data_IF_186128469951
#
_entry.id   IF_186128469951
#
_cell.length_a   1.000
_cell.length_b   1.000
_cell.length_c   1.000
_cell.angle_alpha   90.00
_cell.angle_beta   90.00
_cell.angle_gamma   90.00
#
_symmetry.space_group_name_H-M   'P 1'
#
loop_
_entity.id
_entity.type
_entity.pdbx_description
1 polymer ?
#
# COMPACT_ATOMS: atom_id res chain seq x y z
N UNK A 1 63.96 -0.88 6.51
CA UNK A 1 62.82 -0.87 5.72
C UNK A 1 62.02 -1.97 5.18
N UNK A 2 61.48 -2.49 5.81
CA UNK A 2 60.39 -3.72 5.37
C UNK A 2 59.08 -2.76 5.08
N UNK A 3 58.63 -2.63 4.08
CA UNK A 3 57.18 -2.87 3.38
C UNK A 3 56.54 -3.59 3.53
N UNK A 4 55.47 -3.74 5.05
CA UNK A 4 54.66 -4.27 5.08
C UNK A 4 53.34 -4.10 4.53
N UNK A 5 53.14 -5.17 3.33
CA UNK A 5 52.26 -5.50 2.09
C UNK A 5 51.22 -4.61 3.16
N UNK A 6 50.23 -3.43 2.64
CA UNK A 6 48.93 -3.25 3.03
C UNK A 6 48.12 -4.82 2.90
N UNK A 7 47.30 -5.23 3.71
CA UNK A 7 46.68 -6.31 3.84
C UNK A 7 45.18 -5.46 3.32
N UNK A 8 44.97 -5.49 2.08
CA UNK A 8 43.72 -4.76 1.23
C UNK A 8 43.04 -5.73 2.25
N UNK A 9 42.08 -5.22 3.29
CA UNK A 9 41.19 -6.47 4.05
C UNK A 9 40.11 -6.16 2.74
N UNK A 10 39.85 -7.88 3.10
CA UNK A 10 38.70 -8.18 1.95
C UNK A 10 37.25 -7.40 2.51
N UNK A 11 36.35 -6.38 2.19
CA UNK A 11 34.92 -6.40 2.24
C UNK A 11 33.98 -7.45 1.52
N UNK A 12 33.77 -7.73 2.24
CA UNK A 12 32.57 -9.08 2.11
C UNK A 12 31.48 -8.28 2.16
N UNK A 13 30.29 -8.31 1.27
CA UNK A 13 29.04 -7.74 0.91
C UNK A 13 28.55 -8.85 0.25
N UNK A 14 27.04 -8.34 0.74
CA UNK A 14 26.16 -8.98 0.10
C UNK A 14 25.43 -8.75 -1.18
N UNK A 15 25.16 -9.37 -2.32
CA UNK A 15 24.58 -9.13 -3.40
C UNK A 15 23.24 -7.94 -3.54
N UNK A 16 23.06 -7.81 -4.28
CA UNK A 16 22.79 -6.47 -4.43
C UNK A 16 20.78 -7.07 -4.35
N UNK A 17 19.95 -6.40 -3.38
CA UNK A 17 18.78 -6.43 -3.12
C UNK A 17 18.51 -8.28 -2.20
N UNK A 18 19.94 -8.40 -1.57
CA UNK A 18 20.04 -9.57 -0.30
C UNK A 18 20.61 -8.60 0.80
N UNK A 19 20.75 -9.46 2.51
CA UNK A 19 20.65 -8.55 3.63
C UNK A 19 21.32 -9.50 3.98
N UNK A 20 22.45 -9.64 4.98
CA UNK A 20 23.00 -10.09 6.00
C UNK A 20 22.19 -10.71 7.24
N UNK A 21 22.10 -12.18 7.10
CA UNK A 21 21.54 -13.28 7.73
C UNK A 21 22.34 -13.70 8.81
N UNK A 22 23.20 -14.04 8.51
CA UNK A 22 24.51 -14.26 9.66
C UNK A 22 25.96 -13.37 9.29
N UNK A 23 26.89 -13.10 10.06
CA UNK A 23 27.86 -13.00 10.33
C UNK A 23 28.81 -13.72 10.65
N UNK A 24 30.20 -14.46 10.40
CA UNK A 24 31.63 -15.36 10.80
C UNK A 24 32.39 -14.44 11.46
N UNK A 25 32.85 -14.73 12.69
CA UNK A 25 34.32 -14.62 12.76
C UNK A 25 35.22 -13.69 12.09
N UNK A 26 35.44 -13.81 11.34
CA UNK A 26 36.14 -13.55 9.98
C UNK A 26 35.33 -12.51 9.14
N UNK A 27 34.30 -12.33 9.82
CA UNK A 27 33.58 -11.25 8.81
C UNK A 27 33.12 -11.23 8.03
N UNK A 28 33.23 -12.35 7.45
CA UNK A 28 31.90 -13.52 5.98
C UNK A 28 30.44 -13.26 6.69
N UNK A 29 30.07 -12.59 5.26
CA UNK A 29 28.83 -12.89 5.03
C UNK A 29 27.70 -14.10 4.61
N UNK A 30 26.77 -14.56 5.30
CA UNK A 30 25.63 -15.31 5.02
C UNK A 30 24.67 -14.47 4.75
N UNK A 31 23.91 -14.40 3.09
CA UNK A 31 23.08 -13.45 2.70
C UNK A 31 21.86 -14.36 2.65
N UNK A 32 20.45 -13.65 2.71
CA UNK A 32 19.37 -14.35 2.20
C UNK A 32 18.45 -12.92 1.35
N UNK A 33 17.61 -13.41 0.96
CA UNK A 33 16.42 -12.61 0.00
C UNK A 33 16.08 -11.85 1.47
N UNK A 34 14.61 -10.86 0.80
CA UNK A 34 13.80 -10.31 1.93
C UNK A 34 12.20 -10.70 1.40
N UNK A 35 12.05 -11.15 -0.01
CA UNK A 35 10.99 -11.69 -0.35
C UNK A 35 10.01 -12.24 0.37
N UNK A 36 9.64 -13.40 1.14
CA UNK A 36 9.17 -14.45 1.44
C UNK A 36 8.52 -13.84 2.93
N UNK A 37 9.64 -12.91 3.53
CA UNK A 37 9.36 -12.61 4.97
C UNK A 37 8.27 -10.79 4.49
N UNK A 38 8.61 -10.41 3.54
CA UNK A 38 8.11 -9.35 3.36
C UNK A 38 6.80 -9.73 2.76
N UNK A 39 6.23 -10.68 1.75
CA UNK A 39 5.26 -11.30 1.68
C UNK A 39 4.17 -11.58 2.77
N UNK A 40 4.68 -12.20 3.86
CA UNK A 40 3.86 -12.61 5.11
C UNK A 40 4.04 -11.32 5.85
N UNK A 41 4.47 -10.56 5.43
CA UNK A 41 4.19 -9.28 6.49
C UNK A 41 3.22 -8.25 6.10
N UNK A 42 3.62 -7.83 4.62
CA UNK A 42 1.99 -7.29 3.80
C UNK A 42 1.15 -8.12 4.22
N UNK A 43 1.13 -9.34 3.64
CA UNK A 43 -0.31 -9.77 3.34
C UNK A 43 -1.40 -10.17 5.10
N UNK A 44 -0.43 -9.99 5.87
CA UNK A 44 -1.06 -9.72 7.69
C UNK A 44 -1.11 -8.58 8.39
N UNK A 45 -0.61 -7.64 7.91
CA UNK A 45 -0.30 -6.63 8.46
C UNK A 45 -1.06 -5.36 7.30
N UNK A 46 -0.86 -5.12 6.67
CA UNK A 46 -1.50 -4.25 5.56
C UNK A 46 -2.95 -3.95 5.12
N UNK A 47 -3.55 -3.17 5.22
CA UNK A 47 -5.08 -2.99 5.20
C UNK A 47 -5.51 -2.16 3.58
N UNK A 48 -6.63 -1.97 3.12
CA UNK A 48 -6.86 -0.69 2.68
C UNK A 48 -8.51 -0.35 3.28
N UNK A 49 -8.64 0.92 3.77
CA UNK A 49 -9.76 1.28 4.40
C UNK A 49 -10.63 1.82 2.74
N UNK A 50 -12.07 1.66 2.65
CA UNK A 50 -13.07 2.44 1.89
C UNK A 50 -13.89 2.21 2.79
N UNK A 51 -14.43 4.13 2.92
CA UNK A 51 -15.78 4.63 3.38
C UNK A 51 -16.70 5.26 2.47
N UNK A 52 -17.80 5.63 3.21
CA UNK A 52 -18.61 7.09 2.71
C UNK A 52 -18.85 7.32 4.39
N UNK A 53 -19.83 8.88 4.00
CA UNK A 53 -20.17 10.05 4.39
C UNK A 53 -21.15 10.52 3.77
N UNK A 54 -22.91 9.87 3.93
CA UNK A 54 -23.83 11.14 3.14
C UNK A 54 -24.15 12.75 3.62
N UNK A 55 -24.61 13.11 3.26
CA UNK A 55 -24.69 15.03 4.06
C UNK A 55 -23.58 15.47 4.11
N UNK A 56 -23.00 15.39 3.90
CA UNK A 56 -21.43 15.93 4.14
C UNK A 56 -20.65 17.16 3.44
N UNK A 57 -21.52 18.05 2.55
CA UNK A 57 -21.27 19.28 2.60
C UNK A 57 -19.87 20.34 3.41
N UNK A 58 -18.57 19.95 3.08
CA UNK A 58 -17.65 20.41 3.47
C UNK A 58 -17.42 20.10 4.80
N UNK A 59 -17.54 18.63 5.46
CA UNK A 59 -17.77 17.52 6.66
C UNK A 59 -16.21 17.38 7.05
N UNK A 60 -15.96 17.71 8.37
CA UNK A 60 -14.30 16.95 8.27
C UNK A 60 -14.33 15.76 9.14
N UNK A 61 -15.62 15.25 9.40
CA UNK A 61 -15.32 13.79 10.20
C UNK A 61 -15.31 12.78 9.33
N UNK A 62 -14.99 11.83 10.22
CA UNK A 62 -14.42 10.70 9.35
C UNK A 62 -15.75 9.79 8.94
N UNK A 63 -15.33 8.88 7.91
CA UNK A 63 -16.98 8.00 7.14
C UNK A 63 -18.22 7.47 8.67
N UNK A 64 -19.10 7.64 7.70
CA UNK A 64 -20.30 6.81 8.84
C UNK A 64 -20.25 5.67 8.37
N UNK A 65 -20.08 5.17 7.39
CA UNK A 65 -20.15 3.81 6.88
C UNK A 65 -18.47 3.38 6.06
N UNK A 66 -18.05 1.98 6.23
CA UNK A 66 -16.66 2.01 5.93
C UNK A 66 -16.30 0.23 6.08
N UNK A 67 -15.62 -0.48 5.32
CA UNK A 67 -15.07 -1.95 5.42
C UNK A 67 -13.53 -1.56 4.89
N UNK A 68 -12.98 -2.82 5.50
CA UNK A 68 -11.57 -2.93 4.93
C UNK A 68 -11.65 -4.36 4.80
N UNK A 69 -10.22 -4.10 3.67
CA UNK A 69 -9.69 -5.31 2.82
C UNK A 69 -8.31 -5.58 3.52
N UNK A 70 -7.49 -7.00 3.75
CA UNK A 70 -6.55 -7.03 3.30
C UNK A 70 -6.32 -8.77 2.71
N UNK A 71 -4.69 -8.63 2.57
CA UNK A 71 -4.53 -9.78 1.38
C UNK A 71 -5.06 -11.83 1.70
N UNK A 72 -5.51 -11.20 3.30
CA UNK A 72 -6.29 -12.60 4.11
C UNK A 72 -7.27 -12.71 4.15
N UNK A 73 -8.24 -11.21 4.42
CA UNK A 73 -9.67 -11.67 4.55
C UNK A 73 -10.31 -9.65 4.22
N UNK A 74 -11.47 -9.99 4.90
CA UNK A 74 -11.85 -8.38 4.73
C UNK A 74 -12.60 -8.50 6.10
N UNK A 75 -13.34 -7.12 6.79
CA UNK A 75 -14.38 -6.84 7.42
C UNK A 75 -15.39 -6.02 6.85
N UNK A 76 -16.70 -6.19 7.02
CA UNK A 76 -17.81 -5.49 6.70
C UNK A 76 -17.72 -4.03 7.38
N UNK A 77 -17.03 -3.74 8.37
CA UNK A 77 -16.90 -2.89 8.95
C UNK A 77 -18.38 -1.93 10.15
N UNK A 78 -18.32 -0.71 9.55
CA UNK A 78 -19.85 -0.29 9.71
C UNK A 78 -20.49 0.54 8.76
N UNK A 79 -21.80 0.73 9.04
CA UNK A 79 -23.04 1.25 8.40
C UNK A 79 -23.44 -0.37 7.40
N UNK A 80 -24.68 -0.39 7.43
CA UNK A 80 -25.42 -1.81 7.09
C UNK A 80 -25.28 -1.79 5.73
N UNK A 81 -25.45 -3.31 5.16
CA UNK A 81 -25.28 -3.51 3.77
C UNK A 81 -23.84 -3.88 3.30
N UNK A 82 -22.55 -3.21 4.08
CA UNK A 82 -21.35 -3.98 4.15
C UNK A 82 -21.05 -5.99 3.82
N UNK A 83 -20.48 -5.81 3.27
CA UNK A 83 -20.10 -7.07 3.23
C UNK A 83 -18.85 -7.88 2.66
N UNK A 84 -18.28 -9.09 2.64
CA UNK A 84 -17.31 -9.63 2.04
C UNK A 84 -17.22 -10.85 1.34
N UNK A 85 -17.32 -10.53 0.29
CA UNK A 85 -17.27 -11.16 -1.42
C UNK A 85 -16.03 -11.64 -1.59
N UNK A 86 -16.02 -13.15 -2.04
CA UNK A 86 -14.96 -13.52 -2.63
C UNK A 86 -15.15 -13.80 -3.78
N UNK A 87 -14.28 -13.66 -4.70
CA UNK A 87 -14.86 -13.17 -6.81
C UNK A 87 -13.50 -13.50 -7.38
N UNK A 88 -13.75 -14.32 -8.72
CA UNK A 88 -12.90 -14.65 -9.31
C UNK A 88 -12.82 -13.80 -10.70
N UNK A 89 -11.60 -12.78 -10.73
CA UNK A 89 -11.60 -11.37 -11.77
C UNK A 89 -10.48 -11.50 -12.24
N UNK A 90 -9.49 -11.44 -12.23
CA UNK A 90 -8.37 -12.18 -13.12
C UNK A 90 -7.54 -13.11 -13.45
N UNK A 91 -7.86 -14.03 -11.94
CA UNK A 91 -6.97 -15.43 -11.72
C UNK A 91 -8.31 -16.45 -11.26
N UNK A 92 -8.47 -17.68 -12.61
CA UNK A 92 -9.23 -18.75 -12.19
C UNK A 92 -8.95 -19.70 -11.11
N UNK A 93 -7.99 -19.43 -10.47
CA UNK A 93 -7.16 -20.36 -9.07
C UNK A 93 -7.28 -19.71 -8.12
N UNK A 94 -7.04 -17.85 -8.42
CA UNK A 94 -6.78 -17.36 -6.74
C UNK A 94 -7.94 -16.47 -6.92
N UNK A 95 -9.42 -16.77 -6.56
CA UNK A 95 -10.31 -15.37 -5.85
C UNK A 95 -9.50 -14.02 -5.28
N UNK A 96 -10.50 -12.95 -5.43
CA UNK A 96 -9.89 -11.55 -4.70
C UNK A 96 -10.98 -12.02 -3.93
N UNK A 97 -10.61 -11.80 -2.36
CA UNK A 97 -11.28 -11.18 -1.52
C UNK A 97 -11.65 -9.52 -1.68
N UNK A 98 -13.09 -9.02 -1.80
CA UNK A 98 -13.57 -7.76 -2.01
C UNK A 98 -14.06 -7.30 -0.45
N UNK A 99 -13.94 -6.18 0.16
CA UNK A 99 -14.92 -5.77 0.97
C UNK A 99 -15.90 -4.95 0.16
N UNK A 100 -17.42 -4.71 0.21
CA UNK A 100 -17.83 -4.10 -0.24
C UNK A 100 -17.77 -2.64 0.63
N UNK A 101 -18.82 -1.43 0.24
CA UNK A 101 -19.23 -0.11 -0.02
C UNK A 101 -20.89 -0.42 -0.46
N UNK A 102 -21.76 -0.72 0.45
CA UNK A 102 -23.34 -0.70 0.24
C UNK A 102 -23.31 1.32 0.50
N UNK A 103 -23.56 1.83 -0.88
CA UNK A 103 -23.62 3.51 -0.71
C UNK A 103 -25.67 3.55 -0.32
N UNK A 104 -25.22 4.30 0.97
CA UNK A 104 -26.77 4.30 1.10
C UNK A 104 -27.16 6.26 0.56
N UNK A 105 -28.34 6.30 0.27
CA UNK A 105 -28.71 7.15 -0.12
C UNK A 105 -28.89 7.76 -1.75
N UNK A 106 -29.05 8.93 -2.56
CA UNK A 106 -27.97 9.17 -3.70
C UNK A 106 -26.65 9.73 -3.28
N UNK A 107 -25.65 9.45 -4.48
CA UNK A 107 -24.45 9.64 -4.28
C UNK A 107 -24.77 11.17 -5.17
N UNK A 108 -24.63 12.29 -4.25
CA UNK A 108 -24.61 13.89 -5.44
C UNK A 108 -23.18 14.64 -4.26
N UNK A 109 -23.48 16.11 -4.54
CA UNK A 109 -22.60 17.03 -4.17
C UNK A 109 -22.57 17.34 -2.46
N UNK A 110 -23.51 16.50 -1.71
CA UNK A 110 -22.92 16.25 -0.32
C UNK A 110 -22.06 14.90 0.16
N UNK A 111 -21.90 14.20 -0.41
CA UNK A 111 -21.62 13.03 -0.39
C UNK A 111 -20.03 12.92 -0.21
N UNK A 112 -18.87 12.10 0.99
CA UNK A 112 -17.79 12.02 0.39
C UNK A 112 -17.31 10.29 0.66
N UNK A 113 -16.75 10.29 -0.41
CA UNK A 113 -15.87 9.18 -0.57
C UNK A 113 -14.62 8.79 -0.43
N UNK A 114 -13.91 7.60 0.84
CA UNK A 114 -13.10 7.77 1.57
C UNK A 114 -11.82 6.77 1.51
N UNK A 115 -10.52 6.56 1.42
CA UNK A 115 -9.81 5.64 1.24
C UNK A 115 -8.65 5.88 2.15
N UNK A 116 -7.94 4.60 2.37
CA UNK A 116 -6.73 4.96 2.77
C UNK A 116 -5.60 2.96 2.31
N UNK A 117 -4.21 3.41 2.75
CA UNK A 117 -3.60 2.32 2.95
C UNK A 117 -3.28 2.42 4.41
N UNK A 118 -3.48 1.46 4.80
CA UNK A 118 -2.72 1.09 6.62
C UNK A 118 -2.37 -0.16 6.82
N UNK A 119 -1.25 0.14 7.15
CA UNK A 119 -0.18 -1.31 7.88
C UNK A 119 0.10 -1.16 9.47
N UNK A 120 -0.25 -2.22 9.93
CA UNK A 120 -0.07 -2.48 11.85
C UNK A 120 1.61 -2.40 12.10
N UNK A 121 2.29 -1.44 12.82
CA UNK A 121 3.80 -2.16 13.19
C UNK A 121 3.44 -2.68 14.40
N UNK A 122 4.42 -4.00 14.56
CA UNK A 122 4.52 -4.60 15.26
C UNK A 122 5.66 -5.12 16.18
N UNK A 123 6.62 -3.94 16.66
CA UNK A 123 8.03 -3.53 16.72
C UNK A 123 8.28 -5.17 17.74
N UNK A 124 9.41 -5.67 17.35
CA UNK A 124 9.57 -6.88 18.10
C UNK A 124 11.23 -6.14 18.73
N UNK A 125 11.59 -6.90 19.92
CA UNK A 125 12.67 -6.47 20.18
C UNK A 125 13.82 -7.23 20.08
N UNK A 126 15.12 -6.49 19.77
CA UNK A 126 16.39 -6.80 18.85
C UNK A 126 16.59 -8.38 19.65
N UNK A 127 16.91 -9.31 18.65
CA UNK A 127 17.71 -10.77 19.47
C UNK A 127 19.05 -11.04 18.76
N UNK A 128 20.52 -11.67 19.53
CA UNK A 128 21.77 -11.99 19.13
C UNK A 128 21.73 -13.02 18.34
N UNK A 129 22.76 -12.73 17.55
CA UNK A 129 22.77 -13.85 16.29
C UNK A 129 23.10 -15.16 16.88
N UNK A 130 22.87 -15.85 16.33
CA UNK A 130 22.90 -16.10 14.99
C UNK A 130 21.19 -15.73 14.42
N UNK A 131 20.64 -15.02 13.11
CA UNK A 131 19.47 -14.47 12.92
C UNK A 131 18.32 -15.88 12.63
N UNK A 132 16.85 -15.60 12.88
CA UNK A 132 16.15 -16.61 13.03
C UNK A 132 15.48 -16.42 11.33
N UNK A 133 14.74 -17.78 10.45
CA UNK A 133 13.88 -16.72 9.46
C UNK A 133 13.59 -15.99 10.11
N UNK A 134 13.59 -14.71 8.43
CA UNK A 134 12.82 -13.40 8.83
C UNK A 134 13.30 -12.49 9.32
N UNK A 135 14.47 -12.78 9.85
CA UNK A 135 15.27 -11.79 10.87
C UNK A 135 16.91 -11.66 9.96
N UNK A 136 17.48 -10.74 9.98
CA UNK A 136 18.58 -10.05 9.12
C UNK A 136 19.56 -9.28 10.32
N UNK A 137 20.92 -9.21 10.35
CA UNK A 137 22.03 -8.50 10.89
C UNK A 137 21.54 -7.45 11.28
N UNK A 138 20.80 -6.35 11.68
CA UNK A 138 21.24 -4.45 12.02
C UNK A 138 21.97 -4.35 12.69
N UNK A 139 22.75 -4.86 12.98
CA UNK A 139 23.97 -4.04 13.96
C UNK A 139 24.41 -5.20 14.48
N UNK A 140 25.42 -3.84 16.07
CA UNK A 140 26.16 -4.86 17.23
C UNK A 140 25.79 -4.10 18.81
N UNK A 141 25.84 -4.41 19.21
CA UNK A 141 25.81 -4.07 20.73
C UNK A 141 27.03 -4.55 21.84
N UNK A 142 28.17 -4.17 21.61
CA UNK A 142 29.41 -4.26 22.33
C UNK A 142 29.96 -5.10 21.02
N UNK A 143 30.05 -6.58 21.44
CA UNK A 143 30.85 -7.68 20.76
C UNK A 143 29.97 -8.82 19.74
N UNK A 144 28.71 -8.44 20.20
CA UNK A 144 27.27 -9.47 19.95
C UNK A 144 26.86 -8.95 18.58
N UNK A 145 27.05 -9.54 17.66
CA UNK A 145 25.78 -8.97 16.24
C UNK A 145 24.58 -9.23 17.03
N UNK A 146 23.39 -8.32 16.70
CA UNK A 146 21.95 -8.03 16.57
C UNK A 146 21.05 -8.04 15.50
N UNK A 147 19.83 -8.72 15.19
CA UNK A 147 19.23 -9.45 14.44
C UNK A 147 17.97 -8.47 14.78
N UNK A 148 17.37 -7.88 14.09
CA UNK A 148 16.17 -7.43 13.77
C UNK A 148 15.21 -7.81 12.33
N UNK A 149 13.93 -8.13 12.57
CA UNK A 149 12.71 -8.68 11.82
C UNK A 149 12.99 -8.17 10.66
N UNK A 150 13.40 -8.92 9.64
CA UNK A 150 12.57 -8.10 8.25
C UNK A 150 11.17 -7.38 7.75
N UNK A 151 10.04 -8.36 8.44
CA UNK A 151 8.62 -7.99 8.68
C UNK A 151 8.36 -6.47 9.26
N UNK A 152 9.26 -6.14 10.31
CA UNK A 152 8.89 -4.39 10.61
C UNK A 152 9.39 -3.41 9.70
N UNK A 153 10.70 -3.77 8.77
CA UNK A 153 11.07 -2.48 8.00
C UNK A 153 9.72 -2.66 6.57
N UNK A 154 9.53 -3.77 6.06
CA UNK A 154 8.79 -3.96 4.89
C UNK A 154 7.74 -3.52 5.46
N UNK A 155 6.59 -3.79 6.65
CA UNK A 155 5.53 -2.97 6.79
C UNK A 155 5.83 -1.25 6.89
N UNK A 156 7.13 -1.48 7.47
CA UNK A 156 6.87 0.36 8.12
C UNK A 156 7.25 0.79 6.50
N UNK A 157 8.39 0.10 5.16
CA UNK A 157 8.30 0.67 3.90
C UNK A 157 6.85 1.36 3.70
N UNK A 158 6.35 -0.27 3.42
CA UNK A 158 4.86 0.35 3.18
C UNK A 158 3.96 1.71 3.60
N UNK A 159 3.90 1.42 4.58
CA UNK A 159 2.85 2.27 5.26
C UNK A 159 3.52 3.53 5.11
N UNK A 160 4.83 4.14 5.38
CA UNK A 160 5.39 5.49 5.49
C UNK A 160 4.92 5.68 3.78
N UNK A 161 5.95 4.85 2.85
CA UNK A 161 6.04 5.11 1.54
C UNK A 161 4.89 4.75 0.12
N UNK A 162 4.20 3.91 0.49
CA UNK A 162 2.94 3.31 -0.42
C UNK A 162 1.72 4.20 -0.05
N UNK A 163 1.20 4.57 -0.61
CA UNK A 163 -0.01 5.53 -0.78
C UNK A 163 -1.23 5.00 -1.83
N UNK A 164 -2.50 5.16 -1.04
CA UNK A 164 -3.58 4.71 -2.01
C UNK A 164 -3.80 6.51 -2.68
N UNK A 165 -4.11 6.34 -4.26
CA UNK A 165 -4.76 7.69 -4.52
C UNK A 165 -6.23 7.46 -4.94
N UNK A 166 -7.43 8.60 -4.42
CA UNK A 166 -8.76 8.76 -4.96
C UNK A 166 -8.62 9.75 -5.64
N UNK A 167 -9.60 10.09 -6.35
CA UNK A 167 -10.11 11.06 -7.23
C UNK A 167 -11.09 10.95 -8.15
N UNK A 168 -11.34 12.34 -8.84
CA UNK A 168 -12.96 11.96 -8.61
C UNK A 168 -12.95 12.97 -9.87
N UNK A 169 -13.46 12.63 -11.33
CA UNK A 169 -13.78 13.32 -12.62
C UNK A 169 -15.22 13.78 -12.72
N UNK A 170 -15.90 14.64 -12.97
CA UNK A 170 -17.05 14.73 -13.56
C UNK A 170 -17.04 14.99 -15.18
N UNK A 171 -18.00 14.45 -15.66
CA UNK A 171 -18.70 14.85 -17.15
C UNK A 171 -17.48 14.71 -18.14
N UNK A 172 -17.07 13.44 -17.78
CA UNK A 172 -15.65 13.00 -18.13
C UNK A 172 -15.87 11.07 -19.16
N UNK A 173 -16.91 10.93 -19.98
CA UNK A 173 -16.49 9.61 -20.94
C UNK A 173 -15.31 9.34 -21.34
N UNK A 174 -14.60 8.66 -20.67
CA UNK A 174 -13.18 8.58 -21.72
C UNK A 174 -12.11 9.52 -21.41
N UNK A 175 -11.99 10.17 -20.49
CA UNK A 175 -10.75 10.88 -20.50
C UNK A 175 -9.93 10.37 -20.01
N UNK A 176 -8.75 10.76 -20.48
CA UNK A 176 -7.17 10.39 -20.22
C UNK A 176 -6.48 11.41 -18.72
N UNK A 177 -7.52 12.60 -18.59
CA UNK A 177 -6.29 13.97 -17.80
C UNK A 177 -6.54 13.50 -16.77
N UNK A 178 -5.39 13.84 -15.88
CA UNK A 178 -5.65 13.95 -14.23
C UNK A 178 -7.11 14.26 -13.99
N UNK A 179 -7.50 13.57 -12.88
CA UNK A 179 -9.12 13.94 -12.16
C UNK A 179 -8.77 15.52 -11.87
N UNK A 180 -10.25 16.08 -11.26
CA UNK A 180 -10.52 17.73 -10.94
C UNK A 180 -10.53 17.10 -9.61
N UNK A 181 -10.62 16.77 -9.23
CA UNK A 181 -10.43 16.62 -7.81
C UNK A 181 -9.57 14.93 -7.36
N UNK A 182 -8.87 15.00 -6.57
CA UNK A 182 -7.71 13.74 -5.96
C UNK A 182 -6.76 14.50 -4.69
N UNK A 183 -6.40 13.01 -4.00
CA UNK A 183 -5.80 13.27 -2.51
C UNK A 183 -4.87 11.72 -2.62
N UNK A 184 -4.39 11.59 -1.64
CA UNK A 184 -3.57 10.47 -1.67
C UNK A 184 -3.33 10.43 0.34
N UNK A 185 -3.76 8.63 0.68
CA UNK A 185 -3.83 8.52 2.27
C UNK A 185 -2.83 7.52 2.54
N UNK A 186 -2.17 7.22 3.38
CA UNK A 186 -1.26 6.31 4.04
C UNK A 186 -1.13 6.27 6.08
N UNK A 187 -0.07 5.80 6.25
CA UNK A 187 -0.03 5.70 7.41
C UNK A 187 0.64 6.89 7.84
N UNK A 188 1.44 7.63 7.16
CA UNK A 188 2.17 8.92 7.67
C UNK A 188 1.30 9.97 7.72
N UNK A 189 0.80 10.33 6.37
CA UNK A 189 -0.15 11.05 6.32
C UNK A 189 -1.09 10.65 5.38
N UNK A 190 -2.28 12.05 5.14
CA UNK A 190 -2.90 12.07 3.72
C UNK A 190 -2.79 13.41 3.46
N UNK A 191 -2.76 13.86 1.70
CA UNK A 191 -2.73 14.69 1.19
C UNK A 191 -3.72 15.07 0.30
N UNK A 192 -4.28 16.78 0.56
CA UNK A 192 -5.26 17.18 -0.56
C UNK A 192 -4.25 17.68 -1.49
N UNK A 193 -4.89 16.89 -2.86
CA UNK A 193 -3.94 17.83 -3.96
C UNK A 193 -4.81 18.64 -4.69
N UNK A 194 -6.18 18.63 -5.78
CA UNK A 194 -6.93 19.08 -6.09
C UNK A 194 -8.03 18.43 -5.93
N UNK A 195 -9.21 20.05 -5.40
CA UNK A 195 -10.58 19.67 -5.00
C UNK A 195 -10.38 20.82 -3.88
N UNK A 196 -10.96 21.72 -3.46
CA UNK A 196 -10.76 22.60 -2.65
C UNK A 196 -11.75 22.67 -1.37
N UNK A 197 -12.71 21.31 -1.01
CA UNK A 197 -13.61 20.63 -0.32
C UNK A 197 -13.03 19.21 0.07
N UNK A 198 -12.39 18.73 -0.65
CA UNK A 198 -11.42 17.55 -0.32
C UNK A 198 -11.09 17.82 1.00
N UNK A 199 -10.86 16.42 2.07
CA UNK A 199 -10.82 16.49 3.56
C UNK A 199 -9.70 15.25 3.56
N UNK A 200 -8.70 15.78 4.29
CA UNK A 200 -8.09 15.42 5.05
C UNK A 200 -8.16 14.69 6.57
N UNK A 201 -8.75 13.18 6.80
CA UNK A 201 -8.83 13.33 8.46
C UNK A 201 -8.15 12.07 8.30
N UNK A 202 -8.26 12.42 10.13
CA UNK A 202 -7.42 11.02 11.47
C UNK A 202 -8.50 10.97 11.84
N UNK A 203 -8.52 9.54 11.83
CA UNK A 203 -9.94 8.80 12.63
C UNK A 203 -9.99 7.17 13.24
N UNK A 204 -10.54 6.93 13.76
CA UNK A 204 -10.56 5.60 14.59
C UNK A 204 -11.11 4.80 13.72
N UNK A 205 -11.04 3.63 12.72
CA UNK A 205 -11.78 2.28 12.56
C UNK A 205 -11.40 1.37 12.77
N UNK A 206 -12.43 0.16 13.08
CA UNK A 206 -11.74 -0.97 13.65
C UNK A 206 -11.08 -1.11 15.07
N UNK A 207 -10.66 0.15 15.56
CA UNK A 207 -9.93 0.70 16.72
C UNK A 207 -8.45 0.56 16.36
N UNK A 208 -8.14 1.22 14.67
CA UNK A 208 -7.37 1.31 14.75
C UNK A 208 -7.04 2.44 14.37
N UNK A 209 -6.17 3.68 14.56
CA UNK A 209 -6.51 5.10 13.80
C UNK A 209 -5.51 5.11 12.35
N UNK A 210 -6.21 6.21 11.64
CA UNK A 210 -6.14 5.82 10.15
C UNK A 210 -5.98 7.32 9.79
N UNK A 211 -5.12 7.89 8.97
CA UNK A 211 -5.33 8.95 7.67
C UNK A 211 -6.46 8.38 6.77
N UNK A 212 -7.45 9.58 6.34
CA UNK A 212 -8.40 9.40 5.11
C UNK A 212 -7.98 10.42 3.97
N UNK A 213 -7.88 9.96 2.99
CA UNK A 213 -8.48 11.20 1.53
C UNK A 213 -10.01 10.69 1.61
N UNK A 214 -10.37 11.81 1.90
CA UNK A 214 -12.15 11.87 1.89
C UNK A 214 -12.38 13.17 0.19
N UNK A 215 -12.71 12.58 -0.65
CA UNK A 215 -13.38 12.97 -1.66
C UNK A 215 -14.79 13.69 -2.18
N UNK A 216 -15.16 14.42 -2.26
CA UNK A 216 -16.47 14.92 -2.38
C UNK A 216 -16.82 15.31 -4.24
N UNK A 217 -17.86 14.52 -4.69
CA UNK A 217 -18.08 14.68 -5.97
C UNK A 217 -18.70 15.96 -6.87
N UNK A 218 -18.86 16.85 -6.07
CA UNK A 218 -19.54 17.90 -7.02
C UNK A 218 -20.85 18.28 -7.91
N UNK A 219 -21.36 17.08 -7.35
CA UNK A 219 -22.63 17.11 -8.53
C UNK A 219 -23.12 15.67 -7.93
N UNK A 220 -24.20 15.18 -9.08
CA UNK A 220 -24.39 14.07 -8.75
C UNK A 220 -23.74 12.95 -9.39
N UNK A 221 -23.93 11.39 -9.28
CA UNK A 221 -22.12 11.24 -9.60
C UNK A 221 -23.55 10.03 -10.92
N UNK A 222 -23.33 9.98 -11.86
CA UNK A 222 -23.32 9.61 -13.25
C UNK A 222 -22.86 8.64 -14.55
N UNK A 223 -23.52 7.78 -15.15
CA UNK A 223 -22.45 7.07 -16.42
C UNK A 223 -21.49 8.24 -17.25
N UNK A 224 -21.47 9.58 -17.11
CA UNK A 224 -20.75 10.17 -17.34
C UNK A 224 -19.50 10.77 -16.64
N UNK A 225 -19.51 10.24 -15.67
CA UNK A 225 -18.53 10.23 -14.25
C UNK A 225 -17.58 9.17 -14.11
N UNK A 226 -16.10 9.77 -13.53
CA UNK A 226 -14.73 8.37 -13.58
C UNK A 226 -14.59 8.61 -11.80
N UNK A 227 -14.77 7.74 -11.04
CA UNK A 227 -14.52 7.27 -10.13
C UNK A 227 -12.49 7.00 -9.84
N UNK A 228 -11.96 7.48 -9.58
CA UNK A 228 -10.17 7.00 -9.60
C UNK A 228 -9.83 6.43 -8.24
N UNK A 229 -8.85 4.87 -8.66
CA UNK A 229 -8.37 3.95 -7.49
C UNK A 229 -6.99 4.01 -8.41
N UNK A 230 -5.74 4.65 -7.16
CA UNK A 230 -4.88 3.77 -7.77
C UNK A 230 -3.60 4.05 -6.63
N UNK A 231 -2.86 2.77 -7.08
CA UNK A 231 -1.52 2.49 -5.87
C UNK A 231 0.04 3.15 -6.26
N UNK A 232 0.50 3.91 -5.99
CA UNK A 232 1.87 4.23 -5.61
C UNK A 232 3.04 4.29 -4.43
N UNK A 233 4.22 3.84 -4.90
CA UNK A 233 5.25 4.01 -3.29
C UNK A 233 6.61 4.43 -3.72
N UNK A 234 6.60 5.67 -3.03
CA UNK A 234 8.18 6.50 -3.60
C UNK A 234 9.14 5.60 -3.22
N UNK A 235 10.24 5.94 -4.58
CA UNK A 235 11.43 5.28 -4.79
C UNK A 235 11.98 5.02 -3.47
N UNK A 236 12.71 3.69 -3.17
CA UNK A 236 13.88 3.14 -1.98
C UNK A 236 14.91 4.71 -1.96
N UNK A 237 15.22 5.02 -0.92
CA UNK A 237 16.20 6.03 -0.61
C UNK A 237 18.00 5.19 -0.97
N UNK A 238 18.41 6.41 -1.96
CA UNK A 238 19.82 5.57 -2.51
C UNK A 238 20.99 5.93 -1.45
N UNK A 239 21.16 5.33 -0.57
CA UNK A 239 21.76 5.75 0.42
C UNK A 239 21.82 4.46 1.46
N UNK A 240 23.14 3.78 1.66
CA UNK A 240 23.85 3.27 2.20
C UNK A 240 24.42 4.05 3.49
N UNK A 241 24.80 3.98 4.68
CA UNK A 241 25.19 4.44 5.50
C UNK A 241 26.17 3.86 6.02
N UNK A 242 27.57 4.00 6.97
CA UNK A 242 28.18 3.45 7.65
C UNK A 242 28.17 3.23 8.70
N UNK A 243 28.48 2.39 9.42
CA UNK A 243 28.49 2.38 10.95
C UNK A 243 29.26 1.45 11.98
N UNK A 244 29.51 1.30 13.26
CA UNK A 244 29.96 0.78 13.97
C UNK A 244 29.31 0.12 14.93
N UNK A 245 27.80 0.92 15.61
CA UNK A 245 27.25 -0.09 16.30
C UNK A 245 26.01 0.00 15.95
N UNK A 246 25.01 -0.04 15.40
CA UNK A 246 23.93 -0.32 14.52
C UNK A 246 23.83 0.80 13.26
N UNK A 247 22.68 -0.47 12.73
CA UNK A 247 22.01 0.56 11.16
C UNK A 247 21.13 1.31 11.91
N UNK A 248 20.76 2.55 11.33
CA UNK A 248 19.43 3.29 11.19
C UNK A 248 18.13 2.12 11.25
N UNK A 249 17.05 2.96 11.89
CA UNK A 249 15.79 2.02 12.28
C UNK A 249 15.21 1.87 10.32
N UNK A 250 14.60 0.31 9.68
CA UNK A 250 14.76 -0.26 8.91
C UNK A 250 16.25 -0.71 7.43
N UNK A 251 17.36 -0.40 8.03
CA UNK A 251 18.35 -0.59 7.40
C UNK A 251 18.72 -1.78 7.89
N UNK A 252 19.51 -2.75 7.37
CA UNK A 252 20.37 -4.35 7.58
C UNK A 252 21.79 -4.24 6.65
N UNK A 253 22.82 -5.00 8.04
CA UNK A 253 23.61 -4.78 7.28
C UNK A 253 23.90 -5.86 5.81
N UNK A 254 24.75 -4.83 5.26
CA UNK A 254 24.69 -5.63 3.77
C UNK A 254 26.15 -5.56 3.25
N UNK A 255 27.52 -4.96 3.81
CA UNK A 255 28.86 -5.70 4.00
C UNK A 255 29.43 -5.17 5.23
N UNK A 256 30.67 -5.18 5.44
CA UNK A 256 31.26 -5.70 6.45
C UNK A 256 33.26 -5.56 5.93
N UNK A 257 33.64 -4.35 6.79
CA UNK A 257 35.16 -3.79 6.54
C UNK A 257 36.12 -4.39 7.70
N UNK A 258 37.37 -4.34 7.12
CA UNK A 258 38.02 -5.07 8.04
C UNK A 258 38.58 -4.08 9.07
N UNK A 259 38.40 -2.57 9.49
CA UNK A 259 38.46 -2.02 10.95
C UNK A 259 36.76 -1.82 11.49
N UNK A 260 36.01 -2.96 11.53
CA UNK A 260 35.37 -3.46 12.34
C UNK A 260 34.13 -2.61 11.80
N UNK A 261 34.00 -1.45 11.01
CA UNK A 261 32.79 -0.89 10.31
C UNK A 261 32.13 -1.91 9.29
N UNK A 262 30.95 -1.24 9.06
CA UNK A 262 29.96 -2.33 8.25
C UNK A 262 29.25 -0.97 7.90
N UNK A 263 28.45 -1.52 6.17
CA UNK A 263 27.43 -0.75 5.53
C UNK A 263 26.12 -1.27 5.74
N UNK A 264 25.46 -0.28 6.48
CA UNK A 264 23.45 -0.87 6.66
C UNK A 264 23.17 -0.11 5.25
N UNK A 265 22.53 -1.38 4.25
CA UNK A 265 21.77 -1.13 3.31
C UNK A 265 20.37 -1.01 3.60
N UNK A 266 19.81 -0.79 2.25
CA UNK A 266 17.86 -0.29 2.76
C UNK A 266 17.32 -1.26 1.52
N UNK A 267 16.82 -2.64 2.05
CA UNK A 267 15.84 -3.24 1.65
C UNK A 267 14.70 -2.96 0.77
N UNK A 268 14.72 -1.27 0.79
CA UNK A 268 13.25 -0.91 0.19
C UNK A 268 13.13 -1.01 -1.41
N UNK A 269 14.02 -1.13 -2.14
CA UNK A 269 14.17 -1.62 -3.41
C UNK A 269 13.61 -2.87 -3.03
N UNK A 270 14.04 -3.93 -2.75
CA UNK A 270 13.34 -5.27 -2.82
C UNK A 270 12.10 -5.20 -2.63
N UNK A 271 11.68 -4.66 -1.41
CA UNK A 271 10.10 -4.23 -1.09
C UNK A 271 9.23 -3.18 -1.68
N UNK A 272 9.92 -2.62 -2.73
CA UNK A 272 9.40 -1.88 -3.81
C UNK A 272 9.03 -3.00 -4.85
N UNK A 273 9.93 -3.71 -5.12
CA UNK A 273 9.93 -4.63 -6.64
C UNK A 273 8.72 -6.05 -5.92
N UNK A 274 8.78 -6.43 -4.89
CA UNK A 274 7.95 -7.07 -4.60
C UNK A 274 6.23 -6.45 -4.54
N UNK A 275 5.85 -5.14 -4.11
CA UNK A 275 5.06 -4.44 -3.80
C UNK A 275 4.55 -4.48 -5.55
N UNK A 276 5.36 -3.92 -6.37
CA UNK A 276 4.98 -3.69 -7.52
C UNK A 276 4.77 -4.94 -8.54
N UNK A 277 5.08 -6.23 -8.63
CA UNK A 277 5.26 -7.44 -9.48
C UNK A 277 4.27 -8.41 -8.41
N UNK A 278 3.58 -8.20 -6.92
CA UNK A 278 2.69 -9.21 -6.68
C UNK A 278 1.91 -8.48 -5.96
N UNK A 279 1.46 -7.75 -5.52
CA UNK A 279 0.47 -6.88 -5.03
C UNK A 279 -0.22 -5.83 -5.84
N UNK A 280 -1.98 -6.18 -5.28
CA UNK A 280 -2.49 -4.94 -6.81
C UNK A 280 -3.86 -5.14 -5.94
N UNK A 281 -4.17 -3.71 -6.68
CA UNK A 281 -5.75 -3.45 -5.58
C UNK A 281 -6.56 -3.31 -6.56
N UNK A 282 -7.90 -4.09 -6.25
CA UNK A 282 -9.08 -4.07 -6.84
C UNK A 282 -10.38 -2.93 -6.96
N UNK A 283 -10.47 -2.27 -8.03
CA UNK A 283 -11.81 -1.53 -7.98
C UNK A 283 -12.88 -2.11 -8.59
N UNK A 284 -13.82 -1.79 -8.14
CA UNK A 284 -15.33 -2.54 -8.97
C UNK A 284 -16.13 -2.09 -8.94
N UNK A 285 -17.76 -2.23 -9.18
CA UNK A 285 -18.47 -1.81 -9.71
C UNK A 285 -19.77 -2.53 -9.56
N UNK A 286 -20.73 -2.73 -8.82
CA UNK A 286 -22.45 -2.77 -9.62
C UNK A 286 -23.82 -2.31 -9.06
N UNK A 287 -23.77 -2.38 -10.06
CA UNK A 287 -25.63 -1.17 -10.29
C UNK A 287 -26.86 -2.60 -9.67
N UNK A 288 -27.76 -1.95 -8.91
CA UNK A 288 -29.29 -2.44 -9.14
C UNK A 288 -28.79 -3.55 -8.05
N UNK A 289 -28.19 -3.79 -7.41
CA UNK A 289 -28.60 -4.57 -6.28
C UNK A 289 -28.13 -3.95 -4.49
N UNK A 290 -29.19 -3.95 -4.24
CA UNK A 290 -29.39 -3.75 -2.51
C UNK A 290 -28.11 -4.52 -1.36
N UNK A 291 -27.26 -4.11 -1.03
CA UNK A 291 -26.30 -5.06 -0.16
C UNK A 291 -26.16 -6.06 -1.18
N UNK A 292 -24.85 -5.70 -2.33
CA UNK A 292 -24.82 -7.14 -2.99
C UNK A 292 -23.30 -8.38 -2.74
N UNK A 293 -23.97 -9.11 -2.86
CA UNK A 293 -22.99 -10.56 -2.32
C UNK A 293 -22.46 -10.98 -3.81
N UNK A 294 -22.66 -10.51 -4.98
CA UNK A 294 -22.39 -11.36 -5.90
C UNK A 294 -21.03 -10.13 -6.25
N UNK A 295 -20.25 -10.94 -7.06
CA UNK A 295 -18.89 -9.92 -7.78
C UNK A 295 -19.31 -9.02 -8.69
N UNK A 296 -18.23 -7.87 -8.80
CA UNK A 296 -18.78 -6.83 -9.49
C UNK A 296 -18.27 -7.31 -11.04
N UNK A 297 -19.86 -6.07 -11.18
CA UNK A 297 -19.94 -6.37 -12.94
C UNK A 297 -19.05 -5.70 -13.70
N UNK A 298 -18.22 -4.77 -13.37
CA UNK A 298 -17.32 -3.82 -13.76
C UNK A 298 -15.89 -3.52 -12.93
N UNK A 299 -15.17 -3.71 -13.44
CA UNK A 299 -14.02 -3.95 -12.52
C UNK A 299 -12.40 -3.46 -13.09
N UNK A 300 -11.63 -3.63 -12.57
CA UNK A 300 -10.41 -3.24 -12.80
C UNK A 300 -9.18 -3.76 -11.67
N UNK A 301 -8.01 -3.16 -11.88
CA UNK A 301 -7.14 -3.64 -11.04
C UNK A 301 -5.89 -2.75 -11.15
N UNK A 302 -4.90 -2.27 -10.14
CA UNK A 302 -3.59 -1.36 -10.47
C UNK A 302 -2.81 -2.32 -9.82
N UNK A 303 -1.46 -1.93 -9.83
CA UNK A 303 -0.28 -2.27 -9.30
C UNK A 303 0.50 -1.25 -9.23
N UNK A 304 2.29 -1.06 -8.75
CA UNK A 304 2.94 -0.09 -8.98
C UNK A 304 3.19 0.02 -9.87
N UNK A 305 2.93 0.75 -11.19
CA UNK A 305 3.47 0.38 -12.47
C UNK A 305 2.33 -0.36 -13.38
N UNK A 306 1.57 -0.85 -13.34
CA UNK A 306 0.66 -1.61 -14.01
C UNK A 306 -0.75 -1.15 -13.72
N UNK A 307 -1.77 -0.96 -14.68
CA UNK A 307 -3.14 -1.40 -14.50
C UNK A 307 -3.91 -1.70 -15.77
N UNK A 308 -5.11 -2.26 -15.31
CA UNK A 308 -5.62 -3.36 -16.36
C UNK A 308 -7.45 -2.99 -15.97
N UNK A 309 -7.78 -2.82 -17.18
CA UNK A 309 -9.15 -2.88 -17.50
C UNK A 309 -9.61 -4.62 -17.16
N UNK A 310 -10.84 -4.82 -15.88
CA UNK A 310 -11.15 -6.19 -16.10
C UNK A 310 -12.66 -6.18 -16.79
N UNK A 311 -13.59 -6.72 -16.66
CA UNK A 311 -15.16 -5.97 -17.24
C UNK A 311 -15.41 -4.71 -17.20
N UNK A 312 -16.25 -4.49 -18.02
CA UNK A 312 -16.60 -3.12 -17.73
C UNK A 312 -16.48 -2.36 -19.55
N UNK A 313 -17.52 -1.64 -19.91
CA UNK A 313 -17.58 -0.65 -20.88
C UNK A 313 -16.63 0.89 -20.11
N UNK A 314 -16.04 1.10 -21.16
CA UNK A 314 -15.68 2.84 -20.76
C UNK A 314 -14.94 3.17 -19.33
N UNK A 315 -14.24 1.46 -18.79
CA UNK A 315 -13.34 1.96 -17.57
C UNK A 315 -12.28 1.93 -18.37
N UNK A 316 -11.61 3.00 -17.70
CA UNK A 316 -10.01 3.12 -18.14
C UNK A 316 -8.58 3.09 -16.98
N UNK A 317 -7.54 3.00 -18.19
CA UNK A 317 -6.74 2.52 -17.45
C UNK A 317 -5.71 3.62 -17.70
N UNK A 318 -4.69 4.54 -17.01
CA UNK A 318 -4.05 5.52 -17.73
C UNK A 318 -2.78 5.92 -16.15
N UNK A 319 -1.75 6.13 -17.08
CA UNK A 319 -0.68 7.11 -16.13
C UNK A 319 -1.00 8.01 -16.38
N UNK A 320 -1.26 8.65 -14.91
CA UNK A 320 -1.47 10.19 -14.62
C UNK A 320 -0.16 10.75 -13.25
N UNK A 321 0.16 12.25 -13.86
CA UNK A 321 1.12 12.48 -13.00
C UNK A 321 0.40 13.45 -11.73
N UNK A 322 0.57 12.56 -10.57
CA UNK A 322 -0.38 13.54 -9.42
C UNK A 322 0.52 14.20 -8.62
N UNK A 323 1.12 15.06 -7.87
CA UNK A 323 2.09 15.96 -7.49
C UNK A 323 3.62 15.74 -7.77
N UNK A 324 3.30 15.56 -8.82
CA UNK A 324 4.68 15.22 -9.50
C UNK A 324 5.19 13.42 -9.88
N UNK A 325 4.05 12.75 -9.15
CA UNK A 325 4.30 11.07 -9.12
C UNK A 325 3.88 10.46 -10.08
N UNK A 326 4.28 10.14 -11.04
CA UNK A 326 3.59 9.11 -12.04
C UNK A 326 2.72 7.50 -10.82
N UNK A 327 1.70 7.81 -11.48
CA UNK A 327 0.45 6.99 -10.31
C UNK A 327 -0.58 6.55 -11.83
N UNK A 328 -0.33 5.04 -11.77
CA UNK A 328 -1.42 3.78 -12.72
C UNK A 328 -2.88 4.33 -11.70
N UNK A 329 -3.81 4.88 -12.55
CA UNK A 329 -4.91 5.06 -12.07
C UNK A 329 -6.00 4.16 -13.57
N UNK A 330 -6.62 3.72 -12.17
CA UNK A 330 -7.97 2.75 -12.56
C UNK A 330 -9.04 3.98 -12.57
N UNK A 331 -9.83 4.27 -13.39
CA UNK A 331 -10.83 4.93 -13.79
C UNK A 331 -12.11 4.11 -13.88
N UNK A 332 -13.13 4.12 -13.17
CA UNK A 332 -14.57 3.11 -12.77
C UNK A 332 -15.28 4.34 -13.36
N UNK A 333 -16.20 3.58 -14.47
CA UNK A 333 -17.42 4.25 -14.73
C UNK A 333 -18.83 3.69 -14.18
N UNK A 334 -19.54 3.98 -13.60
CA UNK A 334 -21.32 3.86 -12.92
C UNK A 334 -22.12 3.10 -13.75
N UNK A 335 -21.95 3.53 -15.13
CA UNK A 335 -23.00 3.64 -16.29
C UNK A 335 -24.20 4.19 -15.95
N UNK A 336 -24.81 4.67 -14.76
CA UNK A 336 -26.18 5.27 -14.55
C UNK A 336 -25.73 5.96 -13.43
N UNK A 337 -26.61 6.65 -12.81
CA UNK A 337 -27.10 7.13 -11.55
C UNK A 337 -26.94 6.31 -10.79
N UNK A 338 -25.86 6.71 -9.45
CA UNK A 338 -25.36 6.22 -8.03
C UNK A 338 -26.73 6.63 -6.98
N UNK A 339 -27.17 5.33 -7.02
CA UNK A 339 -28.42 5.46 -5.66
C UNK A 339 -27.83 4.27 -4.42
N UNK A 340 -29.20 3.81 -3.69
CA UNK A 340 -29.27 3.53 -2.74
C UNK A 340 -28.72 1.70 -2.88
N UNK A 341 -29.12 1.25 -4.48
CA UNK A 341 -28.70 0.36 -4.59
C UNK A 341 -28.04 -0.41 -5.59
N UNK A 342 -26.45 0.80 -5.11
CA UNK A 342 -25.43 0.42 -5.66
C UNK A 342 -24.53 -0.04 -4.80
N UNK A 343 -23.50 -0.63 -5.36
CA UNK A 343 -22.29 -1.23 -4.29
C UNK A 343 -20.97 -0.96 -4.99
N UNK A 344 -20.11 -0.30 -4.23
CA UNK A 344 -18.76 -0.20 -4.53
C UNK A 344 -17.43 -1.40 -3.76
N UNK A 345 -16.90 -2.02 -4.51
CA UNK A 345 -16.03 -2.85 -4.51
C UNK A 345 -14.57 -2.76 -4.27
N UNK A 346 -14.19 -2.85 -3.06
CA UNK A 346 -12.40 -2.75 -3.18
C UNK A 346 -11.78 -3.99 -2.77
N UNK A 347 -10.88 -4.63 -3.25
CA UNK A 347 -9.78 -5.88 -3.25
C UNK A 347 -8.42 -5.08 -3.12
N UNK A 348 -8.33 -6.18 -2.06
CA UNK A 348 -6.34 -5.96 -2.23
C UNK A 348 -5.42 -7.69 -1.78
N UNK A 349 -5.14 -7.52 -3.10
CA UNK A 349 -4.21 -9.02 -2.65
C UNK A 349 -2.63 -8.93 -3.25
N UNK A 350 -2.28 -9.50 -2.70
CA UNK A 350 -0.71 -9.96 -2.66
C UNK A 350 -0.53 -11.71 -2.50
N UNK A 351 0.18 -12.17 -4.21
CA UNK A 351 0.81 -12.98 -4.26
C UNK A 351 1.86 -13.64 -2.67
N UNK A 352 2.25 -14.73 -2.49
CA UNK A 352 3.10 -15.34 -1.79
C UNK A 352 4.41 -15.67 -2.43
#
# INVERSE_FOLDING_TARGET
>A
DRTRPDAGGTTAACPDGQVATAVASNGELTCGTVDDATAVAVRSRCAVYVGQRDSCDGCTDGPAKWSEIDPLGCSPGSGGGNACVAATLDDPEAPVTLATLDLDGDVNDDDKLFTTLHCILAPRPLQPAPCAPGWAVHGRSGDAWMCAPISEAAVGYVGSRCAVYLGWQDSCDGCTTPPAKWGHANDAACVNGAGADDTCVTTTLGGETVNLIGINTDGDVDGNDKLHLGLACEPPAAAGVTSTTMCPDGLFVTGTSADGSFTCGDPAAAFAAYLGSQCSLFFGWRDSCDACTGAPTKWGQVSVGTCATGVGADDTCTEMTLDGTAVQMFGLNTDGDVNSDDTLYVGFRCAP
#
